data_IF_841366296550
#
_entry.id   IF_841366296550
#
_cell.length_a   1.000
_cell.length_b   1.000
_cell.length_c   1.000
_cell.angle_alpha   90.00
_cell.angle_beta   90.00
_cell.angle_gamma   90.00
#
_symmetry.space_group_name_H-M   'P 1'
#
loop_
_entity.id
_entity.type
_entity.pdbx_description
1 polymer ?
#
# COMPACT_ATOMS: atom_id res chain seq x y z
N UNK A 1 25.87 -0.44 -0.78
CA UNK A 1 25.17 0.90 -0.54
C UNK A 1 24.07 0.83 -0.41
N UNK A 2 23.14 0.27 -0.83
CA UNK A 2 21.43 0.55 -0.58
C UNK A 2 21.12 0.25 0.53
N UNK A 3 21.58 -0.90 1.48
CA UNK A 3 21.47 -1.20 2.72
C UNK A 3 21.40 0.24 4.16
N UNK A 4 23.10 0.19 3.51
CA UNK A 4 23.53 1.54 4.09
C UNK A 4 22.41 2.65 4.80
N UNK A 5 21.77 3.05 3.68
CA UNK A 5 21.23 4.40 4.22
C UNK A 5 19.70 4.18 4.63
N UNK A 6 19.17 3.25 4.48
CA UNK A 6 17.78 2.41 5.03
C UNK A 6 17.45 2.31 5.76
N UNK A 7 18.38 2.59 7.16
CA UNK A 7 18.09 2.60 8.27
C UNK A 7 17.54 3.85 8.66
N UNK A 8 17.42 4.84 7.70
CA UNK A 8 17.56 6.39 7.70
C UNK A 8 16.22 6.43 7.59
N UNK A 9 15.96 6.24 5.90
CA UNK A 9 14.80 6.04 5.22
C UNK A 9 13.01 5.30 6.05
N UNK A 10 13.48 4.61 6.64
CA UNK A 10 12.66 3.73 7.66
C UNK A 10 12.17 4.34 9.19
N UNK A 11 13.17 5.08 9.13
CA UNK A 11 13.16 6.41 11.05
C UNK A 11 14.10 5.06 12.20
N UNK A 12 14.78 4.13 11.63
CA UNK A 12 15.47 3.36 12.64
C UNK A 12 16.55 4.23 13.30
N UNK A 13 17.16 4.48 12.08
CA UNK A 13 18.15 5.48 12.44
C UNK A 13 17.95 7.13 12.56
N UNK A 14 17.45 7.16 14.10
CA UNK A 14 17.38 8.66 14.47
C UNK A 14 18.52 9.52 14.60
N UNK A 15 18.49 11.10 14.88
CA UNK A 15 19.25 12.19 14.81
C UNK A 15 20.22 11.67 15.74
N UNK A 16 21.57 11.66 16.10
CA UNK A 16 22.13 11.50 17.47
C UNK A 16 22.42 12.84 18.36
N UNK A 17 22.59 12.47 19.59
CA UNK A 17 22.75 13.81 20.16
C UNK A 17 24.06 14.41 19.92
N UNK A 18 23.93 16.23 19.92
CA UNK A 18 24.79 16.71 19.51
C UNK A 18 26.43 16.50 20.11
N UNK A 19 26.11 16.29 21.22
CA UNK A 19 27.77 16.30 21.67
C UNK A 19 28.64 15.61 21.50
N UNK A 20 28.48 14.55 19.93
CA UNK A 20 29.47 13.55 18.82
C UNK A 20 29.23 14.48 17.63
N UNK A 21 29.79 15.39 17.51
CA UNK A 21 29.86 16.70 15.77
C UNK A 21 30.61 15.64 15.03
N UNK A 22 31.22 14.55 15.36
CA UNK A 22 31.65 13.22 14.11
C UNK A 22 30.43 12.82 13.92
N UNK A 23 29.97 11.90 14.87
CA UNK A 23 28.76 11.51 14.71
C UNK A 23 26.96 11.66 13.75
N UNK A 24 27.25 13.36 14.13
CA UNK A 24 25.74 14.07 13.77
C UNK A 24 26.54 14.11 12.38
N UNK A 25 27.41 14.47 11.61
CA UNK A 25 27.74 14.90 10.54
C UNK A 25 27.69 13.44 9.59
N UNK A 26 28.42 12.45 10.08
CA UNK A 26 28.02 10.87 9.51
C UNK A 26 26.44 10.98 9.27
N UNK A 27 26.19 10.44 10.18
CA UNK A 27 24.33 10.62 10.06
C UNK A 27 23.69 11.95 8.98
N UNK A 28 23.99 13.06 9.24
CA UNK A 28 23.39 14.19 8.27
C UNK A 28 24.18 13.54 6.72
N UNK A 29 25.02 13.18 6.62
CA UNK A 29 25.64 12.94 4.94
C UNK A 29 25.27 11.22 4.63
N UNK A 30 24.95 10.57 5.31
CA UNK A 30 23.54 9.30 5.09
C UNK A 30 22.37 9.90 4.79
N UNK A 31 21.80 10.76 5.53
CA UNK A 31 20.34 11.45 5.52
C UNK A 31 20.51 11.80 4.17
N UNK A 32 21.32 12.79 3.68
CA UNK A 32 21.17 13.77 2.69
C UNK A 32 21.66 12.52 1.13
N UNK A 33 22.42 11.71 1.30
CA UNK A 33 22.55 10.54 0.41
C UNK A 33 21.63 9.69 0.08
N UNK A 34 20.34 9.59 1.07
CA UNK A 34 19.19 8.73 1.14
C UNK A 34 18.05 9.51 0.41
N UNK A 35 18.07 10.81 0.73
CA UNK A 35 17.32 11.73 -0.30
C UNK A 35 17.61 12.05 -1.10
N UNK A 36 19.03 12.55 -2.01
CA UNK A 36 19.29 12.05 -2.87
C UNK A 36 18.89 10.87 -4.27
N UNK A 37 19.25 9.51 -3.23
CA UNK A 37 19.05 8.34 -3.95
C UNK A 37 17.58 8.32 -4.73
N UNK A 38 16.90 8.46 -3.40
CA UNK A 38 15.07 8.72 -3.70
C UNK A 38 14.67 9.57 -5.01
N UNK A 39 14.91 10.85 -4.80
CA UNK A 39 15.37 11.71 -5.76
C UNK A 39 15.49 11.19 -7.10
N UNK A 40 16.90 10.86 -7.43
CA UNK A 40 17.30 10.45 -8.34
C UNK A 40 16.31 9.38 -9.35
N UNK A 41 15.87 8.47 -8.24
CA UNK A 41 15.46 7.21 -8.94
C UNK A 41 13.76 7.93 -9.31
N UNK A 42 13.38 8.98 -9.10
CA UNK A 42 11.75 9.07 -9.67
C UNK A 42 12.46 9.78 -10.71
N UNK A 43 10.92 9.47 -11.74
CA UNK A 43 10.85 9.75 -12.44
C UNK A 43 9.97 11.31 -12.60
N UNK A 44 9.88 11.75 -13.73
CA UNK A 44 9.82 13.43 -13.55
C UNK A 44 8.76 13.79 -12.92
N UNK A 45 7.37 12.71 -13.20
CA UNK A 45 6.52 13.01 -13.10
C UNK A 45 5.61 12.93 -11.55
N UNK A 46 6.58 12.07 -11.15
CA UNK A 46 6.68 11.41 -9.62
C UNK A 46 6.93 12.41 -8.77
N UNK A 47 8.22 12.98 -8.93
CA UNK A 47 9.03 14.33 -8.37
C UNK A 47 7.79 15.60 -7.73
N UNK A 48 6.70 15.29 -8.21
CA UNK A 48 5.47 16.26 -7.73
C UNK A 48 5.56 15.90 -5.98
N UNK A 49 5.36 14.50 -5.77
CA UNK A 49 5.11 14.30 -4.76
C UNK A 49 5.95 14.27 -3.44
N UNK A 50 7.30 14.87 -3.54
CA UNK A 50 8.26 15.25 -2.26
C UNK A 50 8.31 16.59 -3.07
N UNK A 51 8.34 17.31 -3.61
CA UNK A 51 8.42 18.71 -3.65
C UNK A 51 8.52 19.03 -2.44
N UNK A 52 9.45 20.37 -1.70
CA UNK A 52 9.42 20.72 -0.78
C UNK A 52 9.72 19.81 0.70
N UNK A 53 10.40 18.58 0.26
CA UNK A 53 10.88 17.48 1.47
C UNK A 53 12.07 17.10 0.56
N UNK A 54 13.05 17.59 -0.30
CA UNK A 54 13.83 16.59 -1.05
C UNK A 54 15.43 16.97 -0.02
N UNK A 55 15.13 17.09 1.39
CA UNK A 55 15.87 16.88 2.33
C UNK A 55 15.92 16.24 3.48
N UNK A 56 14.57 15.47 3.42
CA UNK A 56 14.19 14.69 4.48
C UNK A 56 13.56 13.17 3.72
N UNK A 57 14.23 12.42 3.55
CA UNK A 57 14.22 10.83 2.98
C UNK A 57 12.82 10.03 3.57
N UNK A 58 12.67 10.64 4.93
CA UNK A 58 12.07 9.81 5.91
C UNK A 58 9.98 10.33 5.14
N UNK A 59 10.33 11.36 5.07
CA UNK A 59 8.90 12.40 4.61
C UNK A 59 8.85 12.11 3.42
N UNK A 60 9.68 12.17 2.28
CA UNK A 60 10.03 11.58 1.04
C UNK A 60 9.40 10.43 0.91
N UNK A 61 9.71 9.11 1.59
CA UNK A 61 9.34 7.76 1.48
C UNK A 61 8.04 7.38 1.74
N UNK A 62 7.36 8.42 3.14
CA UNK A 62 6.21 8.10 3.57
C UNK A 62 5.43 8.84 2.61
N UNK A 63 5.45 10.03 1.50
CA UNK A 63 4.50 10.68 0.92
C UNK A 63 4.26 9.74 -0.17
N UNK A 64 5.61 9.14 -0.79
CA UNK A 64 5.84 8.05 -2.30
C UNK A 64 4.44 7.03 -1.51
N UNK A 65 4.79 6.42 -0.71
CA UNK A 65 3.85 5.44 -0.16
C UNK A 65 2.50 5.85 -0.10
N UNK A 66 1.82 7.03 0.96
CA UNK A 66 0.86 7.12 0.88
C UNK A 66 0.14 8.09 -0.54
N UNK A 67 0.93 7.53 -1.62
CA UNK A 67 0.38 7.82 -3.27
C UNK A 67 0.19 6.44 -3.70
N UNK A 68 1.30 5.57 -3.56
CA UNK A 68 1.65 4.30 -4.54
C UNK A 68 0.58 3.10 -3.56
N UNK A 69 1.05 2.95 -2.17
CA UNK A 69 0.27 2.48 -1.48
C UNK A 69 -1.06 2.29 -0.72
N UNK A 70 -2.15 2.80 -1.77
CA UNK A 70 -3.61 3.41 -1.34
C UNK A 70 -3.71 2.11 -0.86
N UNK A 71 -3.68 2.46 0.66
CA UNK A 71 -4.81 1.39 1.86
C UNK A 71 -6.41 1.50 1.69
N UNK A 72 -7.11 1.69 0.54
CA UNK A 72 -8.33 1.57 0.16
C UNK A 72 -9.02 0.52 0.44
N UNK A 73 -10.58 0.37 0.67
CA UNK A 73 -10.54 -1.09 0.87
C UNK A 73 -11.01 -1.25 -0.88
N UNK A 74 -10.82 -0.37 -1.79
CA UNK A 74 -10.92 -1.45 -3.19
C UNK A 74 -9.64 -1.59 -3.90
N UNK A 75 -8.45 -1.56 -3.05
CA UNK A 75 -7.27 -1.73 -2.90
C UNK A 75 -7.37 -3.05 -2.64
N UNK A 76 -7.62 -3.02 -1.47
CA UNK A 76 -7.72 -4.60 -0.76
C UNK A 76 -8.88 -5.47 -1.48
N UNK A 77 -9.57 -5.18 -1.79
CA UNK A 77 -10.49 -6.28 -2.32
C UNK A 77 -9.89 -6.23 -3.66
N UNK A 78 -9.43 -5.72 -4.26
CA UNK A 78 -8.26 -6.15 -5.67
C UNK A 78 -7.45 -7.54 -5.19
N UNK A 79 -6.49 -6.91 -4.30
CA UNK A 79 -5.30 -7.99 -3.71
C UNK A 79 -6.09 -9.18 -3.40
N UNK A 80 -6.92 -9.25 -2.89
CA UNK A 80 -7.84 -10.24 -2.48
C UNK A 80 -8.31 -10.87 -3.99
N UNK A 81 -9.07 -10.46 -4.85
CA UNK A 81 -9.65 -10.89 -6.35
C UNK A 81 -7.88 -11.63 -7.01
N UNK A 82 -6.69 -10.76 -6.54
CA UNK A 82 -5.71 -11.31 -7.28
C UNK A 82 -5.37 -12.58 -6.83
N UNK A 83 -5.18 -12.37 -4.98
CA UNK A 83 -4.95 -13.36 -4.53
C UNK A 83 -5.65 -15.50 -4.66
N UNK A 84 -6.77 -14.89 -5.11
CA UNK A 84 -7.90 -15.99 -4.87
C UNK A 84 -7.95 -16.37 -6.60
N UNK A 85 -7.30 -15.88 -7.42
CA UNK A 85 -7.53 -15.66 -8.67
C UNK A 85 -6.07 -16.99 -9.59
N UNK A 86 -5.20 -16.58 -8.47
CA UNK A 86 -4.12 -17.61 -8.48
C UNK A 86 -4.23 -18.86 -9.29
N UNK A 87 -4.06 -19.45 -10.33
CA UNK A 87 -4.19 -20.85 -10.84
C UNK A 87 -2.55 -21.35 -11.59
N UNK A 88 -2.40 -22.07 -11.04
CA UNK A 88 -0.77 -22.96 -11.75
C UNK A 88 -0.79 -22.74 -13.28
N UNK A 89 0.38 -22.07 -13.69
CA UNK A 89 0.17 -22.09 -15.12
C UNK A 89 0.66 -23.11 -16.00
N UNK A 90 0.60 -23.99 -17.09
CA UNK A 90 1.00 -24.95 -17.35
C UNK A 90 2.84 -25.41 -17.55
N UNK A 91 3.69 -24.54 -17.77
CA UNK A 91 4.77 -23.95 -17.79
C UNK A 91 5.20 -23.50 -16.45
N UNK A 92 4.76 -23.71 -15.52
CA UNK A 92 4.96 -22.99 -14.00
C UNK A 92 5.47 -23.99 -13.23
N UNK A 93 6.56 -23.81 -12.15
CA UNK A 93 6.69 -24.65 -10.98
C UNK A 93 6.53 -24.53 -10.24
N UNK A 94 6.05 -25.46 -9.12
CA UNK A 94 5.63 -25.59 -7.90
C UNK A 94 6.18 -24.52 -6.79
N UNK A 95 7.02 -24.29 -6.83
CA UNK A 95 8.09 -23.12 -6.39
C UNK A 95 8.21 -21.74 -6.49
N UNK A 96 7.89 -21.76 -8.24
CA UNK A 96 7.04 -20.53 -8.56
C UNK A 96 6.31 -20.02 -8.20
N UNK A 97 5.16 -20.93 -8.27
CA UNK A 97 3.44 -20.93 -7.76
C UNK A 97 3.76 -20.44 -6.43
N UNK A 98 4.35 -21.29 -5.40
CA UNK A 98 4.74 -20.44 -4.47
C UNK A 98 4.67 -19.19 -3.87
N UNK A 99 5.95 -19.45 -4.42
CA UNK A 99 6.33 -17.38 -4.72
C UNK A 99 5.44 -16.62 -4.77
N UNK A 100 4.51 -16.83 -6.10
CA UNK A 100 3.69 -16.21 -6.17
C UNK A 100 2.41 -15.78 -5.34
N UNK A 101 2.07 -16.94 -4.30
CA UNK A 101 1.27 -16.85 -3.45
C UNK A 101 1.66 -16.43 -2.44
N UNK A 102 2.73 -16.55 -2.05
CA UNK A 102 3.42 -15.63 -1.04
C UNK A 102 3.51 -13.95 -1.58
N UNK A 103 3.94 -13.19 -2.42
CA UNK A 103 4.28 -12.48 -3.13
C UNK A 103 2.63 -11.27 -3.29
N UNK A 104 1.49 -12.63 -3.67
CA UNK A 104 0.21 -11.42 -3.42
C UNK A 104 -0.18 -11.82 -1.95
N UNK A 105 -0.01 -12.62 -1.00
CA UNK A 105 -0.30 -12.75 0.50
C UNK A 105 0.39 -11.51 0.73
N UNK A 106 1.44 -10.89 0.85
CA UNK A 106 2.51 -9.61 1.65
C UNK A 106 1.59 -8.65 0.46
N UNK A 107 1.29 -8.71 -0.81
CA UNK A 107 0.49 -7.25 -1.12
C UNK A 107 -1.00 -7.39 -0.57
N UNK A 108 -1.50 -8.15 -0.14
CA UNK A 108 -2.49 -8.38 1.43
C UNK A 108 -2.50 -7.85 2.33
N UNK A 109 -1.06 -7.75 2.68
CA UNK A 109 -0.90 -7.49 3.81
C UNK A 109 -0.40 -5.74 3.85
N UNK A 110 -0.01 -5.66 2.37
CA UNK A 110 0.07 -4.13 2.10
C UNK A 110 -0.04 -3.14 2.06
N UNK A 111 -1.46 -3.74 1.72
CA UNK A 111 -3.14 -2.47 2.02
C UNK A 111 -3.71 -2.63 2.94
N UNK A 112 -3.58 -2.86 3.86
CA UNK A 112 -4.01 -3.17 5.60
C UNK A 112 -3.58 -1.36 6.24
N UNK A 113 -4.62 -0.68 6.36
CA UNK A 113 -4.14 0.24 7.03
C UNK A 113 -3.27 0.10 8.65
N UNK A 114 -2.74 0.24 9.26
CA UNK A 114 -1.63 0.47 10.46
C UNK A 114 -2.59 -0.35 11.75
N UNK A 115 -3.75 0.09 11.74
CA UNK A 115 -4.62 -0.38 13.03
C UNK A 115 -6.02 -1.95 12.66
N UNK A 116 -5.13 -2.18 11.46
CA UNK A 116 -6.28 -3.42 11.03
C UNK A 116 -6.64 -4.95 11.82
N UNK A 117 -7.80 -5.10 12.07
CA UNK A 117 -8.03 -6.23 12.94
C UNK A 117 -8.40 -7.17 12.29
N UNK A 118 -9.26 -8.85 12.81
CA UNK A 118 -9.32 -10.06 12.39
C UNK A 118 -11.19 -9.46 11.50
N UNK A 119 -11.77 -8.65 12.47
CA UNK A 119 -13.50 -7.72 12.50
C UNK A 119 -13.22 -7.10 11.10
N UNK A 120 -12.16 -6.37 10.80
CA UNK A 120 -12.20 -5.70 9.32
C UNK A 120 -12.14 -6.48 8.11
N UNK A 121 -11.05 -7.47 8.61
CA UNK A 121 -10.96 -8.74 7.42
C UNK A 121 -12.00 -9.71 7.17
N UNK A 122 -12.78 -9.45 8.31
CA UNK A 122 -14.61 -10.33 8.24
C UNK A 122 -15.61 -9.24 7.25
N UNK A 123 -15.33 -7.97 8.31
CA UNK A 123 -15.98 -6.84 7.38
C UNK A 123 -15.92 -6.96 5.29
N UNK A 124 -14.20 -6.98 5.43
CA UNK A 124 -14.24 -6.46 4.02
C UNK A 124 -14.46 -7.78 2.95
N UNK A 125 -14.38 -8.78 3.30
CA UNK A 125 -14.73 -10.64 3.13
C UNK A 125 -16.35 -10.39 2.74
N UNK A 126 -16.83 -9.93 3.63
CA UNK A 126 -18.52 -9.45 3.55
C UNK A 126 -19.03 -8.86 2.64
N UNK A 127 -18.60 -7.60 2.28
CA UNK A 127 -18.51 -6.14 1.70
C UNK A 127 -17.93 -6.57 0.16
N UNK A 128 -17.20 -7.21 0.11
CA UNK A 128 -16.70 -7.07 -1.09
C UNK A 128 -17.34 -8.67 -1.84
N UNK A 129 -17.71 -9.84 -1.07
CA UNK A 129 -18.73 -11.34 -1.60
C UNK A 129 -20.22 -10.35 -1.75
N UNK A 130 -20.85 -9.43 -0.74
CA UNK A 130 -21.98 -8.70 -1.30
C UNK A 130 -22.25 -7.84 -2.72
N UNK A 131 -20.86 -6.92 -2.93
CA UNK A 131 -20.84 -6.32 -4.09
C UNK A 131 -20.58 -7.43 -5.61
N UNK A 132 -19.92 -8.59 -5.39
CA UNK A 132 -20.17 -9.77 -6.52
C UNK A 132 -20.93 -10.42 -6.35
N UNK A 133 -21.91 -10.48 -5.33
CA UNK A 133 -23.64 -11.18 -5.88
C UNK A 133 -24.36 -10.39 -6.68
N UNK A 134 -24.30 -9.21 -6.75
CA UNK A 134 -25.01 -8.55 -7.44
C UNK A 134 -24.47 -8.47 -9.38
N UNK A 135 -25.81 -8.64 -10.01
CA UNK A 135 -25.46 -8.97 -11.08
C UNK A 135 -24.98 -7.38 -11.98
N UNK A 136 -23.96 -8.09 -12.68
CA UNK A 136 -22.95 -6.89 -13.41
C UNK A 136 -24.52 -6.30 -14.54
N UNK A 137 -25.18 -7.35 -15.14
CA UNK A 137 -26.08 -6.59 -16.02
C UNK A 137 -26.78 -5.99 -15.74
N UNK A 138 -27.42 -5.73 -14.11
CA UNK A 138 -28.01 -4.40 -13.85
C UNK A 138 -27.39 -3.84 -12.72
N UNK A 139 -26.44 -4.06 -11.63
CA UNK A 139 -26.02 -3.04 -10.78
C UNK A 139 -24.56 -2.80 -11.10
N UNK A 140 -24.39 -2.98 -12.59
CA UNK A 140 -22.68 -2.22 -12.81
C UNK A 140 -22.42 -0.52 -12.37
N UNK A 141 -23.93 0.28 -12.56
CA UNK A 141 -23.42 1.64 -11.88
C UNK A 141 -23.28 2.02 -10.60
N UNK A 142 -24.15 1.09 -10.56
CA UNK A 142 -24.78 1.20 -8.53
C UNK A 142 -23.11 0.32 -8.30
N UNK A 143 -22.83 -0.67 -8.62
CA UNK A 143 -21.56 -0.89 -7.79
C UNK A 143 -20.02 -0.13 -8.11
N UNK A 144 -20.59 0.27 -9.50
CA UNK A 144 -18.92 1.49 -9.41
C UNK A 144 -18.57 2.45 -8.76
N UNK A 145 -20.21 3.23 -8.29
CA UNK A 145 -20.68 4.18 -7.45
C UNK A 145 -20.00 3.63 -5.98
N UNK A 146 -20.15 2.48 -5.58
CA UNK A 146 -19.61 2.08 -4.60
C UNK A 146 -17.84 1.93 -4.13
N UNK A 147 -17.34 2.03 -5.57
CA UNK A 147 -15.37 2.10 -5.60
C UNK A 147 -15.48 3.56 -5.30
N UNK A 148 -15.60 4.30 -5.83
CA UNK A 148 -15.86 5.69 -5.61
C UNK A 148 -15.92 5.99 -4.00
N UNK A 149 -16.70 5.34 -3.06
CA UNK A 149 -16.70 5.70 -1.71
C UNK A 149 -15.16 5.96 -0.75
N UNK A 150 -15.01 6.84 0.01
CA UNK A 150 -13.66 6.77 0.79
C UNK A 150 -13.76 5.42 1.85
N UNK A 151 -14.65 5.19 2.60
CA UNK A 151 -14.75 3.87 2.90
C UNK A 151 -16.08 2.62 2.52
N UNK A 152 -15.92 1.30 2.69
CA UNK A 152 -16.68 0.54 1.95
C UNK A 152 -16.23 -0.69 2.89
N UNK A 153 -17.52 -0.87 4.19
CA UNK A 153 -16.80 -1.92 4.99
C UNK A 153 -18.40 -2.63 4.88
N UNK A 154 -18.95 -3.23 5.16
CA UNK A 154 -20.02 -4.48 5.63
C UNK A 154 -20.94 -3.68 5.48
N UNK A 155 -21.42 -2.88 6.82
CA UNK A 155 -22.40 -1.81 7.01
C UNK A 155 -22.67 -1.16 5.83
N UNK A 156 -21.91 -0.13 5.35
CA UNK A 156 -22.28 0.33 4.57
C UNK A 156 -22.26 -0.21 3.28
N UNK A 157 -22.13 -0.94 2.62
CA UNK A 157 -22.53 -1.62 1.69
C UNK A 157 -23.61 -2.32 1.72
N UNK A 158 -24.20 -3.18 2.93
CA UNK A 158 -25.67 -3.77 3.12
C UNK A 158 -26.50 -2.56 3.11
N UNK A 159 -26.04 -1.30 4.11
CA UNK A 159 -27.49 -0.06 3.92
C UNK A 159 -27.61 0.62 2.25
N UNK A 160 -26.39 0.30 1.55
CA UNK A 160 -26.19 0.97 0.10
C UNK A 160 -27.06 0.21 -0.89
N UNK A 161 -26.97 -0.94 -0.60
CA UNK A 161 -28.20 -1.90 -1.16
C UNK A 161 -29.20 -2.12 -0.86
N UNK A 162 -29.46 -2.01 0.25
CA UNK A 162 -30.81 -1.69 0.89
C UNK A 162 -32.13 -0.53 0.18
N UNK A 163 -31.20 0.89 -0.04
CA UNK A 163 -31.40 1.55 -0.69
C UNK A 163 -31.82 1.90 -2.13
N UNK A 164 -31.15 0.95 -2.89
CA UNK A 164 -30.96 0.28 -4.50
C UNK A 164 -32.26 -0.26 -4.79
N UNK A 165 -32.88 -1.03 -3.82
CA UNK A 165 -33.63 -2.03 -3.77
C UNK A 165 -35.45 -1.13 -4.03
#
# INVERSE_FOLDING_TARGET
>A
MIKEVWSIVNGDSVQPTADDKKELLEWKTKRGKAAGLIFSNLESDQRVHVKGFEEDPVQMWALLKSVHKLQRPTTRFNAYSSLFSIVKEENESLSKLITRVEDALNSCKDTRPQFYTLDDLDSDLAAMTLIRALPPSEFQPFTSSLSLLPQIDYLTVKEAILLEE
#
